data_IF_971511344069
#
_entry.id   IF_971511344069
#
_cell.length_a   1.000
_cell.length_b   1.000
_cell.length_c   1.000
_cell.angle_alpha   90.00
_cell.angle_beta   90.00
_cell.angle_gamma   90.00
#
_symmetry.space_group_name_H-M   'P 1'
#
loop_
_entity.id
_entity.type
_entity.pdbx_description
1 polymer ?
#
# COMPACT_ATOMS: atom_id res chain seq x y z
N UNK A 1 4.02 -4.30 -5.33
CA UNK A 1 2.42 -4.46 -5.14
C UNK A 1 2.85 -3.92 -3.26
N UNK A 2 1.69 -3.63 -2.82
CA UNK A 2 1.57 -3.11 -1.38
C UNK A 2 2.93 -2.89 -0.59
N UNK A 3 3.84 -2.09 -1.11
CA UNK A 3 4.84 -0.92 -0.33
C UNK A 3 4.03 0.36 0.15
N UNK A 4 2.64 0.42 0.33
CA UNK A 4 2.03 1.37 1.30
C UNK A 4 2.73 1.36 2.25
N UNK A 5 2.79 2.59 3.16
CA UNK A 5 2.99 3.12 4.36
C UNK A 5 1.89 2.42 5.21
N UNK A 6 1.04 2.23 5.30
CA UNK A 6 -0.19 0.93 6.00
C UNK A 6 0.32 -0.31 6.14
N UNK A 7 0.74 -0.67 5.17
CA UNK A 7 0.82 -2.08 5.31
C UNK A 7 2.35 -1.99 5.76
N UNK A 8 3.55 -0.90 5.51
CA UNK A 8 4.78 -1.40 6.27
C UNK A 8 5.07 -1.05 7.61
N UNK A 9 4.04 -0.34 8.27
CA UNK A 9 4.08 0.86 9.44
C UNK A 9 3.53 -0.57 10.26
N UNK A 10 2.13 -1.58 10.01
CA UNK A 10 1.32 -1.89 10.54
C UNK A 10 1.27 -3.46 10.46
N UNK A 11 1.85 -3.97 9.66
CA UNK A 11 2.24 -5.60 9.61
C UNK A 11 3.64 -6.15 9.46
N UNK A 12 4.50 -5.13 10.04
CA UNK A 12 6.30 -5.40 9.96
C UNK A 12 6.26 -5.06 10.24
N UNK A 13 7.55 -5.43 11.28
CA UNK A 13 8.67 -4.60 12.24
C UNK A 13 9.54 -3.79 10.93
N UNK A 14 9.52 -2.39 11.82
CA UNK A 14 10.57 -1.28 11.36
C UNK A 14 11.76 -1.63 10.70
N UNK A 15 12.55 -3.13 11.36
CA UNK A 15 13.56 -3.32 10.84
C UNK A 15 13.09 -4.68 9.20
N UNK A 16 12.45 -5.24 9.63
CA UNK A 16 11.58 -6.05 8.79
C UNK A 16 11.41 -4.86 7.07
N UNK A 17 10.38 -4.08 7.68
CA UNK A 17 10.09 -2.84 6.58
C UNK A 17 11.13 -2.13 5.93
N UNK A 18 12.62 -1.97 6.71
CA UNK A 18 13.75 -1.54 6.25
C UNK A 18 14.09 -2.04 5.22
N UNK A 19 14.03 -3.53 5.47
CA UNK A 19 14.91 -4.31 4.72
C UNK A 19 14.56 -4.49 3.65
N UNK A 20 13.02 -4.77 3.38
CA UNK A 20 12.24 -5.07 2.25
C UNK A 20 11.76 -4.01 1.17
N UNK A 21 12.31 -2.70 1.70
CA UNK A 21 12.61 -1.41 0.98
C UNK A 21 13.90 -1.37 0.11
N UNK A 22 14.80 -1.87 0.85
CA UNK A 22 15.90 -2.08 0.75
C UNK A 22 16.21 -2.82 -0.41
N UNK A 23 15.54 -3.95 -0.37
CA UNK A 23 15.77 -4.86 -0.93
C UNK A 23 14.93 -4.62 -2.43
N UNK A 24 13.74 -3.78 -1.96
CA UNK A 24 13.15 -3.46 -3.47
C UNK A 24 13.26 -2.45 -4.14
N UNK A 25 14.10 -1.62 -3.50
CA UNK A 25 15.03 -0.28 -4.06
C UNK A 25 16.27 -0.60 -4.76
N UNK A 26 16.57 -2.03 -4.79
CA UNK A 26 17.58 -2.28 -5.57
C UNK A 26 17.56 -3.32 -6.87
N UNK A 27 16.07 -3.76 -6.74
CA UNK A 27 15.50 -4.51 -8.10
C UNK A 27 14.97 -3.58 -8.74
N UNK A 28 14.09 -2.21 -8.21
CA UNK A 28 13.31 -1.03 -9.21
C UNK A 28 15.20 -0.55 -9.71
N UNK A 29 16.02 -0.24 -9.13
CA UNK A 29 17.47 0.36 -9.95
C UNK A 29 17.98 -0.58 -11.04
N UNK A 30 18.17 -1.76 -10.86
CA UNK A 30 18.46 -2.89 -11.88
C UNK A 30 17.71 -2.97 -13.02
N UNK A 31 15.66 -2.95 -12.63
CA UNK A 31 14.62 -2.92 -13.45
C UNK A 31 14.65 -1.62 -14.22
N UNK A 32 14.99 -0.70 -13.83
CA UNK A 32 15.23 0.78 -14.47
C UNK A 32 16.34 0.97 -15.54
N UNK A 33 17.10 0.54 -15.17
CA UNK A 33 18.65 0.78 -15.73
C UNK A 33 18.61 -0.53 -17.02
N UNK A 34 17.47 -1.38 -17.34
CA UNK A 34 17.02 -2.29 -18.17
C UNK A 34 15.82 -2.18 -18.98
N UNK A 35 15.57 -0.74 -18.76
CA UNK A 35 13.92 -0.14 -19.40
C UNK A 35 13.11 -1.22 -19.24
N UNK A 36 13.01 -2.10 -17.86
CA UNK A 36 11.72 -2.92 -17.98
C UNK A 36 10.72 -2.17 -17.37
N UNK A 37 9.35 -2.61 -17.88
CA UNK A 37 8.07 -1.82 -17.59
C UNK A 37 7.98 -1.57 -15.89
N UNK A 38 7.77 -0.79 -15.21
CA UNK A 38 7.46 -1.04 -13.73
C UNK A 38 6.46 -0.65 -13.42
N UNK A 39 5.32 -1.67 -12.61
CA UNK A 39 4.25 -0.88 -12.55
C UNK A 39 3.84 -1.16 -10.55
N UNK A 40 3.69 -0.07 -10.19
CA UNK A 40 3.36 0.10 -8.74
C UNK A 40 1.53 0.57 -8.46
N UNK A 41 1.58 -0.75 -7.89
CA UNK A 41 -0.27 -1.47 -7.19
C UNK A 41 -0.14 -0.95 -6.10
N UNK A 42 -0.89 -0.16 -5.25
CA UNK A 42 -2.04 0.22 -4.26
C UNK A 42 -3.10 -0.59 -4.18
N UNK A 43 -3.51 -0.47 -2.67
CA UNK A 43 -5.12 -1.02 -2.55
C UNK A 43 -5.53 0.18 -2.36
N UNK A 44 -7.05 0.32 -2.83
CA UNK A 44 -6.91 1.79 -2.66
C UNK A 44 -8.72 1.96 -2.48
N UNK A 45 -9.87 2.65 -2.00
CA UNK A 45 -11.04 2.22 -2.06
C UNK A 45 -12.38 3.20 -2.84
N UNK A 46 -13.17 2.87 -2.92
CA UNK A 46 -14.26 3.65 -3.17
C UNK A 46 -15.13 4.51 -2.14
N UNK A 47 -15.80 5.80 -2.13
CA UNK A 47 -16.36 5.94 -1.14
C UNK A 47 -17.79 4.76 -1.10
N UNK A 48 -18.13 4.69 0.13
CA UNK A 48 -19.23 3.29 0.28
C UNK A 48 -18.62 2.31 0.06
N UNK A 49 -16.62 1.87 0.29
CA UNK A 49 -16.12 0.57 -0.02
C UNK A 49 -17.12 -0.60 -0.36
N UNK A 50 -17.37 -0.41 -1.83
CA UNK A 50 -18.37 -1.58 -2.38
C UNK A 50 -17.40 -2.95 -2.64
N UNK A 51 -16.24 -2.36 -2.63
CA UNK A 51 -15.22 -3.57 -2.70
C UNK A 51 -14.89 -4.41 -1.66
N UNK A 52 -15.79 -3.78 -0.40
CA UNK A 52 -15.44 -4.73 0.80
C UNK A 52 -16.34 -5.28 0.91
N UNK A 53 -16.33 -6.76 1.10
CA UNK A 53 -17.39 -8.00 1.50
C UNK A 53 -17.81 -7.69 2.54
N UNK A 54 -18.84 -7.98 3.67
CA UNK A 54 -18.58 -8.28 4.99
C UNK A 54 -18.52 -9.78 5.13
N UNK A 55 -18.18 -10.37 4.79
CA UNK A 55 -17.27 -11.99 4.83
C UNK A 55 -15.90 -11.99 5.15
N UNK A 56 -15.17 -10.67 4.25
CA UNK A 56 -14.06 -10.25 4.70
C UNK A 56 -14.02 -9.49 6.14
N UNK A 57 -13.54 -10.45 7.34
CA UNK A 57 -13.71 -9.95 8.39
C UNK A 57 -12.73 -8.34 9.09
N UNK A 58 -11.52 -8.68 8.23
CA UNK A 58 -10.53 -8.05 8.40
C UNK A 58 -10.40 -6.32 7.41
N UNK A 59 -11.35 -6.41 6.16
CA UNK A 59 -11.40 -5.37 5.80
C UNK A 59 -12.51 -4.57 6.10
N UNK A 60 -13.68 -5.02 6.97
CA UNK A 60 -15.10 -4.79 7.67
C UNK A 60 -14.73 -4.03 9.17
N UNK A 61 -13.72 -4.85 9.67
CA UNK A 61 -13.22 -4.29 10.53
C UNK A 61 -12.81 -2.99 10.23
N UNK A 62 -11.60 -2.22 10.01
CA UNK A 62 -10.87 -1.50 9.07
C UNK A 62 -11.73 -0.18 8.74
N UNK A 63 -12.84 -0.89 8.11
CA UNK A 63 -13.62 0.07 7.23
C UNK A 63 -14.51 0.47 8.09
N UNK A 64 -14.82 0.25 9.57
CA UNK A 64 -16.18 0.36 10.47
C UNK A 64 -15.01 0.86 11.53
N UNK A 65 -13.73 1.43 11.43
CA UNK A 65 -12.81 1.77 12.28
C UNK A 65 -12.45 3.29 11.73
N UNK A 66 -13.16 3.43 10.71
CA UNK A 66 -12.10 4.36 9.64
C UNK A 66 -10.60 4.24 8.97
N UNK A 67 -10.10 3.27 9.37
CA UNK A 67 -8.97 2.71 9.11
C UNK A 67 -9.07 3.31 7.40
N UNK A 68 -9.60 2.77 6.29
CA UNK A 68 -9.90 2.85 5.19
C UNK A 68 -9.41 3.76 4.16
N UNK A 69 -9.73 5.03 5.17
CA UNK A 69 -9.52 5.93 4.30
C UNK A 69 -8.29 6.98 3.99
N UNK A 70 -7.77 6.88 2.83
CA UNK A 70 -6.91 8.16 2.25
C UNK A 70 -7.15 9.44 2.70
N UNK A 71 -6.38 10.08 3.90
CA UNK A 71 -5.73 11.19 4.24
C UNK A 71 -5.39 11.90 2.34
N UNK A 72 -6.12 12.47 1.47
CA UNK A 72 -5.47 13.46 0.58
C UNK A 72 -4.82 14.39 0.82
N UNK A 73 -3.55 14.05 0.97
CA UNK A 73 -3.08 15.03 0.29
C UNK A 73 -3.47 16.03 -0.49
N UNK A 74 -4.35 17.12 -0.35
CA UNK A 74 -4.40 18.03 -1.56
C UNK A 74 -3.04 18.76 -2.20
N UNK A 75 -2.09 18.27 -3.04
CA UNK A 75 -1.15 18.48 -3.75
C UNK A 75 -2.06 19.98 -4.30
N UNK A 76 -2.60 20.73 -4.27
CA UNK A 76 -2.67 22.08 -4.71
C UNK A 76 -1.48 22.27 -5.61
N UNK A 77 -1.72 22.10 -7.21
CA UNK A 77 -1.38 22.25 -8.08
C UNK A 77 -1.57 24.08 -8.19
#
# INVERSE_FOLDING_TARGET
>A
MDFQGFVLNNFLTPTAAAEVVSGAAKLLDAARANNMLTIHVTVDFRPGYPEISPRNKLFSYLKDNGVVVRKRCLSTV
#
